data_IF_795416761591
#
_entry.id   IF_795416761591
#
_cell.length_a   1.000
_cell.length_b   1.000
_cell.length_c   1.000
_cell.angle_alpha   90.00
_cell.angle_beta   90.00
_cell.angle_gamma   90.00
#
_symmetry.space_group_name_H-M   'P 1'
#
loop_
_entity.id
_entity.type
_entity.pdbx_description
1 polymer ?
#
# COMPACT_ATOMS: atom_id res chain seq x y z
N UNK A 1 -7.45 -1.28 0.12
CA UNK A 1 -6.43 -2.41 0.61
C UNK A 1 -6.94 -3.63 -0.39
N UNK A 2 -6.46 -3.79 -1.73
CA UNK A 2 -6.56 -4.91 -2.56
C UNK A 2 -5.79 -6.27 -1.83
N UNK A 3 -6.53 -6.95 -2.09
CA UNK A 3 -6.06 -8.66 -1.67
C UNK A 3 -4.77 -9.07 -1.77
N UNK A 4 -3.77 -8.40 -2.34
CA UNK A 4 -2.52 -8.50 -2.55
C UNK A 4 -1.92 -7.71 -1.47
N UNK A 5 -2.49 -6.92 -1.00
CA UNK A 5 -1.97 -5.78 -0.57
C UNK A 5 -1.79 -6.33 0.99
N UNK A 6 -3.41 -6.82 1.76
CA UNK A 6 -3.46 -7.79 2.69
C UNK A 6 -2.38 -9.00 2.69
N UNK A 7 -2.51 -9.71 2.13
CA UNK A 7 -1.23 -10.65 1.95
C UNK A 7 0.07 -10.24 2.08
N UNK A 8 0.40 -9.14 1.09
CA UNK A 8 1.71 -8.71 1.62
C UNK A 8 2.32 -8.17 3.08
N UNK A 9 1.11 -7.54 3.70
CA UNK A 9 0.98 -7.26 4.75
C UNK A 9 0.98 -8.04 6.21
N UNK A 10 0.32 -9.08 5.67
CA UNK A 10 0.54 -10.74 6.70
C UNK A 10 1.97 -11.17 6.70
N UNK A 11 3.08 -11.10 5.30
CA UNK A 11 4.16 -11.96 4.99
C UNK A 11 4.79 -10.69 5.74
N UNK A 12 5.42 -9.34 5.69
CA UNK A 12 6.07 -7.97 6.65
C UNK A 12 5.53 -8.58 8.13
N UNK A 13 4.38 -8.43 8.40
CA UNK A 13 4.22 -8.86 10.05
C UNK A 13 5.12 -10.01 10.81
N UNK A 14 4.70 -11.25 9.58
CA UNK A 14 5.63 -12.26 9.66
C UNK A 14 7.24 -12.51 9.90
N UNK A 15 7.92 -11.87 9.03
CA UNK A 15 9.16 -11.33 8.80
C UNK A 15 9.59 -10.47 9.93
N UNK A 16 8.96 -9.74 10.27
CA UNK A 16 9.30 -8.40 11.79
C UNK A 16 9.31 -9.18 12.41
N UNK A 17 8.69 -10.00 12.78
CA UNK A 17 8.53 -11.01 14.21
C UNK A 17 9.63 -11.87 14.46
N UNK A 18 10.47 -11.89 13.20
CA UNK A 18 11.44 -13.28 13.49
C UNK A 18 12.62 -12.25 13.79
N UNK A 19 12.44 -11.31 13.50
CA UNK A 19 13.98 -10.30 13.41
C UNK A 19 14.46 -10.16 15.07
N UNK A 20 15.62 -10.81 15.05
CA UNK A 20 16.31 -10.34 16.79
C UNK A 20 16.77 -9.17 16.77
N UNK A 21 16.90 -8.47 16.20
CA UNK A 21 17.87 -6.71 15.71
C UNK A 21 16.68 -5.89 15.40
N UNK A 22 16.76 -4.54 16.03
CA UNK A 22 16.23 -3.63 16.25
C UNK A 22 16.02 -2.83 14.74
N UNK A 23 17.10 -3.11 14.36
CA UNK A 23 17.40 -2.27 12.64
C UNK A 23 16.30 -2.71 11.72
N UNK A 24 17.08 -4.21 11.89
CA UNK A 24 16.40 -5.11 10.70
C UNK A 24 14.64 -5.26 10.78
N UNK A 25 13.94 -5.51 12.29
CA UNK A 25 13.07 -5.12 12.15
C UNK A 25 11.91 -3.82 11.83
N UNK A 26 12.72 -2.90 12.12
CA UNK A 26 12.35 -1.28 11.81
C UNK A 26 12.26 -1.18 10.23
N UNK A 27 13.03 -1.90 9.54
CA UNK A 27 13.28 -1.99 7.91
C UNK A 27 11.68 -2.54 7.50
N UNK A 28 10.93 -4.00 8.39
CA UNK A 28 9.83 -4.41 7.70
C UNK A 28 8.97 -3.46 8.10
N UNK A 29 8.90 -2.78 9.49
CA UNK A 29 8.04 -1.93 9.85
C UNK A 29 7.79 -0.29 8.97
N UNK A 30 9.02 0.13 8.43
CA UNK A 30 8.76 1.04 7.29
C UNK A 30 8.54 0.67 6.46
N UNK A 31 8.84 -0.76 5.78
CA UNK A 31 8.41 -1.44 4.38
C UNK A 31 6.34 -1.62 4.67
N UNK A 32 6.17 -1.76 5.23
CA UNK A 32 4.70 -2.05 5.74
C UNK A 32 3.87 -0.56 6.22
N UNK A 33 4.80 0.68 6.36
CA UNK A 33 4.02 2.27 5.94
C UNK A 33 3.96 2.34 4.67
N UNK A 34 5.38 1.94 3.97
CA UNK A 34 5.28 2.16 2.51
C UNK A 34 4.41 1.69 1.69
N UNK A 35 3.76 0.30 1.75
CA UNK A 35 2.56 -0.30 1.34
C UNK A 35 1.52 0.40 1.39
N UNK A 36 1.34 0.70 2.82
CA UNK A 36 -0.18 1.71 2.99
C UNK A 36 -0.26 2.09 1.91
N UNK A 37 0.90 3.60 2.13
CA UNK A 37 0.43 4.67 1.05
C UNK A 37 0.49 4.52 -0.32
N UNK A 38 1.26 3.31 -0.73
CA UNK A 38 0.90 3.16 -2.00
C UNK A 38 -0.16 2.53 -2.18
N UNK A 39 -0.67 1.73 -1.46
CA UNK A 39 -2.50 1.33 -1.82
C UNK A 39 -3.15 2.32 -1.90
N UNK A 40 -3.54 3.50 -1.02
CA UNK A 40 -4.07 4.61 -0.49
C UNK A 40 -3.63 5.60 -1.76
N UNK A 41 -2.56 5.70 -2.81
CA UNK A 41 -2.40 6.05 -4.21
C UNK A 41 -2.99 5.72 -5.31
N UNK A 42 -3.23 3.94 -5.29
CA UNK A 42 -3.71 3.44 -6.21
C UNK A 42 -5.23 3.88 -6.02
N UNK A 43 -5.52 4.04 -4.76
CA UNK A 43 -6.75 4.29 -5.19
C UNK A 43 -7.01 5.78 -5.59
N UNK A 44 -7.02 6.39 -4.77
CA UNK A 44 -6.87 7.82 -5.59
C UNK A 44 -6.49 8.19 -7.04
N UNK A 45 -5.69 7.50 -7.74
CA UNK A 45 -5.67 7.49 -9.31
C UNK A 45 -6.50 6.86 -9.83
N UNK A 46 -7.09 5.73 -9.33
CA UNK A 46 -8.11 5.12 -10.12
C UNK A 46 -9.48 5.86 -10.05
N UNK A 47 -9.80 7.17 -9.11
CA UNK A 47 -11.10 7.55 -8.55
C UNK A 47 -10.45 9.20 -9.67
N UNK A 48 -9.27 9.31 -9.73
CA UNK A 48 -8.71 10.55 -10.69
C UNK A 48 -9.22 9.98 -12.30
N UNK A 49 -8.86 9.17 -12.94
CA UNK A 49 -8.86 8.69 -14.12
C UNK A 49 -10.07 8.25 -14.04
N UNK A 50 -11.36 7.65 -13.39
CA UNK A 50 -13.01 7.96 -13.50
C UNK A 50 -13.42 9.16 -13.33
N UNK A 51 -12.81 10.04 -12.67
CA UNK A 51 -13.41 11.26 -12.29
C UNK A 51 -13.35 12.09 -14.14
N UNK A 52 -12.09 12.03 -14.45
CA UNK A 52 -11.34 12.56 -15.55
C UNK A 52 -12.01 12.12 -16.67
N UNK A 53 -12.47 10.77 -16.77
CA UNK A 53 -13.39 10.21 -17.61
C UNK A 53 -14.99 10.73 -17.70
N UNK A 54 -15.19 11.06 -16.62
CA UNK A 54 -16.90 11.58 -16.63
C UNK A 54 -16.92 12.67 -16.50
N UNK A 55 -15.84 13.81 -17.17
CA UNK A 55 -16.36 14.47 -16.98
C UNK A 55 -16.95 14.95 -17.76
N UNK A 56 -18.24 15.76 -17.95
CA UNK A 56 -19.19 16.31 -19.16
C UNK A 56 -18.84 17.33 -20.32
N UNK A 57 -17.83 17.88 -19.43
CA UNK A 57 -17.42 19.43 -20.71
C UNK A 57 -16.38 18.82 -21.69
N UNK A 58 -16.28 17.21 -22.04
CA UNK A 58 -15.53 16.79 -22.89
C UNK A 58 -16.56 15.98 -24.09
N UNK A 59 -17.38 16.17 -23.64
CA UNK A 59 -18.47 15.16 -24.75
C UNK A 59 -19.16 16.19 -25.17
#
# INVERSE_FOLDING_TARGET
>A
MTENAAWLNEQIDQLAQQQAKFTDRAFWLALKQLIAEQDRRADQLGGEVDGRTWSPDQW
#
